data_IF_038588758461
#
_entry.id   IF_038588758461
#
_cell.length_a   1.000
_cell.length_b   1.000
_cell.length_c   1.000
_cell.angle_alpha   90.00
_cell.angle_beta   90.00
_cell.angle_gamma   90.00
#
_symmetry.space_group_name_H-M   'P 1'
#
loop_
_entity.id
_entity.type
_entity.pdbx_description
1 polymer ?
#
# COMPACT_ATOMS: atom_id res chain seq x y z
N UNK A 1 95.16 39.16 32.43
CA UNK A 1 95.81 37.78 33.26
C UNK A 1 95.08 37.22 34.41
N UNK A 2 93.69 37.68 34.60
CA UNK A 2 92.71 37.48 35.88
C UNK A 2 91.71 36.16 36.01
N UNK A 3 90.98 36.21 34.34
CA UNK A 3 89.79 35.62 34.49
C UNK A 3 90.18 34.04 34.38
N UNK A 4 91.01 33.49 33.37
CA UNK A 4 91.72 32.37 33.25
C UNK A 4 91.87 31.45 34.05
N UNK A 5 92.72 31.89 34.55
CA UNK A 5 93.24 31.54 36.52
C UNK A 5 91.43 31.04 37.69
N UNK A 6 91.13 31.90 37.39
CA UNK A 6 89.42 31.65 38.43
C UNK A 6 88.34 30.41 37.61
N UNK A 7 88.21 30.58 36.17
CA UNK A 7 87.80 29.43 35.60
C UNK A 7 88.20 27.89 35.66
N UNK A 8 89.44 27.92 35.20
CA UNK A 8 90.23 26.53 36.08
C UNK A 8 89.78 26.46 36.83
N UNK A 9 90.34 26.50 38.45
CA UNK A 9 89.86 26.55 39.55
C UNK A 9 88.45 26.49 39.76
N UNK A 10 87.54 27.21 38.87
CA UNK A 10 86.05 26.96 39.32
C UNK A 10 86.02 25.09 38.40
N UNK A 11 86.25 25.11 37.21
CA UNK A 11 86.35 23.93 36.76
C UNK A 11 86.86 22.74 36.98
N UNK A 12 87.49 22.51 37.60
CA UNK A 12 88.43 21.91 38.38
C UNK A 12 87.58 21.47 39.92
N UNK A 13 87.64 22.59 40.51
CA UNK A 13 86.54 22.35 41.80
C UNK A 13 85.12 21.20 41.42
N UNK A 14 84.26 21.60 40.57
CA UNK A 14 83.17 21.18 39.69
C UNK A 14 83.74 19.89 39.02
N UNK A 15 84.63 19.72 38.79
CA UNK A 15 84.94 18.33 38.55
C UNK A 15 85.22 17.12 39.50
N UNK A 16 86.24 17.55 41.05
CA UNK A 16 86.66 17.18 42.01
C UNK A 16 85.40 16.88 42.93
N UNK A 17 84.84 18.05 43.20
CA UNK A 17 83.93 17.70 44.11
C UNK A 17 81.85 17.30 43.89
N UNK A 18 82.12 17.34 42.16
CA UNK A 18 80.52 16.52 42.46
C UNK A 18 81.07 14.88 41.87
N UNK A 19 80.40 13.80 42.46
CA UNK A 19 81.03 12.38 41.86
C UNK A 19 79.85 11.93 41.08
N UNK A 20 80.68 11.28 40.44
CA UNK A 20 80.36 10.45 39.01
C UNK A 20 79.18 9.72 39.41
N UNK A 21 77.88 10.21 39.52
CA UNK A 21 77.14 8.93 39.88
C UNK A 21 76.01 8.47 38.48
N UNK A 22 76.50 8.97 37.37
CA UNK A 22 75.85 8.32 36.16
C UNK A 22 75.24 7.07 36.06
N UNK A 23 76.21 5.97 36.20
CA UNK A 23 76.24 4.61 36.12
C UNK A 23 75.70 4.46 37.58
N UNK A 24 75.35 5.12 38.40
CA UNK A 24 74.52 4.63 39.69
C UNK A 24 73.34 4.86 39.40
N UNK A 25 73.03 5.97 38.65
CA UNK A 25 72.02 6.38 38.28
C UNK A 25 70.98 5.41 37.38
N UNK A 26 71.83 4.89 36.69
CA UNK A 26 71.55 3.94 34.91
C UNK A 26 71.60 2.36 35.19
N UNK A 27 72.22 2.16 36.89
CA UNK A 27 71.65 1.31 37.42
C UNK A 27 71.17 0.50 38.29
N UNK A 28 70.20 1.93 38.75
CA UNK A 28 69.34 1.96 39.32
C UNK A 28 67.58 1.30 38.82
N UNK A 29 66.97 0.80 40.19
CA UNK A 29 65.55 -0.08 39.55
C UNK A 29 64.68 1.13 38.89
N UNK A 30 64.81 2.95 39.36
CA UNK A 30 64.02 3.58 38.98
C UNK A 30 64.47 4.11 37.69
N UNK A 31 65.90 3.86 37.53
CA UNK A 31 66.22 4.53 35.71
C UNK A 31 65.41 3.92 34.63
N UNK A 32 64.61 4.40 33.83
CA UNK A 32 63.96 3.92 32.56
C UNK A 32 63.66 4.77 31.80
N UNK A 33 64.40 3.85 30.59
CA UNK A 33 64.24 5.10 28.96
C UNK A 33 62.93 4.35 28.38
N UNK A 34 62.18 5.43 28.54
CA UNK A 34 60.95 4.99 27.37
C UNK A 34 60.99 4.51 25.94
N UNK A 35 60.88 3.87 25.35
CA UNK A 35 61.03 3.02 23.96
C UNK A 35 60.42 3.88 23.21
N UNK A 36 61.44 4.77 22.08
CA UNK A 36 60.99 5.96 21.19
C UNK A 36 59.89 5.04 20.38
N UNK A 37 58.92 5.87 20.32
CA UNK A 37 57.78 5.56 19.54
C UNK A 37 57.93 5.56 18.19
N UNK A 38 57.51 4.55 17.53
CA UNK A 38 58.11 4.57 15.87
C UNK A 38 56.82 5.32 15.96
N UNK A 39 56.71 6.48 14.38
CA UNK A 39 56.22 7.16 14.25
C UNK A 39 56.03 6.61 12.74
N UNK A 40 55.01 5.72 12.54
CA UNK A 40 54.63 5.68 10.79
C UNK A 40 53.68 6.79 10.22
N UNK A 41 54.58 7.30 9.20
CA UNK A 41 54.59 7.91 8.28
C UNK A 41 53.98 7.55 6.51
N UNK A 42 52.33 7.82 7.01
CA UNK A 42 51.53 7.00 5.75
C UNK A 42 51.96 7.63 4.95
N UNK A 43 52.59 8.77 4.77
CA UNK A 43 52.18 10.13 3.18
C UNK A 43 53.56 8.95 2.16
N UNK A 44 54.14 8.25 2.62
CA UNK A 44 54.79 7.69 1.67
C UNK A 44 54.47 6.39 0.84
N UNK A 45 53.38 5.90 1.32
CA UNK A 45 51.93 4.82 0.68
C UNK A 45 51.33 5.57 -0.34
N UNK A 46 50.96 6.73 -0.51
CA UNK A 46 49.40 7.42 -1.36
C UNK A 46 50.71 7.65 -2.15
N UNK A 47 51.00 7.31 -3.57
CA UNK A 47 51.82 7.84 -4.52
C UNK A 47 50.33 8.34 -5.40
N UNK A 48 50.16 9.51 -6.25
CA UNK A 48 49.39 10.24 -6.68
C UNK A 48 48.65 8.99 -7.87
N UNK A 49 49.47 8.05 -8.15
CA UNK A 49 48.94 7.52 -9.26
C UNK A 49 47.92 6.33 -8.66
N UNK A 50 48.30 5.54 -7.55
CA UNK A 50 47.45 5.00 -6.76
C UNK A 50 45.96 5.10 -6.52
N UNK A 51 46.07 6.86 -5.77
CA UNK A 51 45.07 7.43 -5.54
C UNK A 51 43.90 7.64 -6.93
N UNK A 52 44.33 7.64 -7.82
CA UNK A 52 43.50 7.73 -8.62
C UNK A 52 42.73 6.57 -9.39
N UNK A 53 43.65 5.40 -9.18
CA UNK A 53 43.26 4.24 -9.44
C UNK A 53 42.02 3.86 -8.48
N UNK A 54 42.41 4.19 -7.30
CA UNK A 54 41.02 3.55 -6.12
C UNK A 54 39.68 4.15 -6.12
N UNK A 55 40.11 6.00 -6.60
CA UNK A 55 39.05 6.56 -6.88
C UNK A 55 38.11 6.17 -7.93
N UNK A 56 38.76 5.87 -8.92
CA UNK A 56 37.97 5.37 -10.17
C UNK A 56 37.12 3.50 -9.93
N UNK A 57 37.88 3.19 -9.26
CA UNK A 57 37.16 2.11 -8.82
C UNK A 57 35.70 2.14 -7.37
N UNK A 58 35.73 3.25 -6.89
CA UNK A 58 34.98 3.90 -5.61
C UNK A 58 34.00 4.21 -6.13
N UNK A 59 34.17 5.33 -7.39
CA UNK A 59 32.83 6.28 -8.42
C UNK A 59 32.14 4.78 -9.13
N UNK A 60 33.00 3.71 -9.94
CA UNK A 60 32.76 2.47 -10.29
C UNK A 60 31.19 1.69 -9.72
N UNK A 61 32.15 1.38 -8.55
CA UNK A 61 31.31 1.05 -7.35
C UNK A 61 29.77 2.01 -6.99
N UNK A 62 29.79 2.97 -7.08
CA UNK A 62 28.93 3.56 -6.62
C UNK A 62 27.83 4.06 -7.71
N UNK A 63 28.35 4.27 -9.30
CA UNK A 63 27.25 3.65 -10.30
C UNK A 63 26.83 2.52 -10.22
N UNK A 64 27.41 1.48 -10.09
CA UNK A 64 27.16 -0.13 -9.66
C UNK A 64 25.67 0.10 -9.00
N UNK A 65 25.94 0.84 -7.81
CA UNK A 65 25.16 -0.06 -6.71
C UNK A 65 24.16 1.63 -6.99
N UNK A 66 24.08 2.68 -7.87
CA UNK A 66 23.58 3.21 -8.50
C UNK A 66 22.25 2.81 -9.05
N UNK A 67 22.93 2.08 -9.93
CA UNK A 67 22.44 1.26 -11.02
C UNK A 67 21.38 -0.17 -10.44
N UNK A 68 22.10 -0.66 -9.25
CA UNK A 68 21.24 -1.77 -8.86
C UNK A 68 20.53 -0.95 -7.61
N UNK A 69 20.26 -0.17 -7.19
CA UNK A 69 19.86 0.37 -6.21
C UNK A 69 18.39 1.26 -7.15
N UNK A 70 18.41 1.57 -8.05
CA UNK A 70 17.60 2.01 -8.67
C UNK A 70 16.91 0.56 -9.51
N UNK A 71 15.81 -0.03 -8.70
CA UNK A 71 15.12 -0.73 -8.90
C UNK A 71 14.04 -0.29 -10.13
N UNK A 72 14.31 -0.66 -11.44
CA UNK A 72 13.18 -0.47 -12.43
C UNK A 72 11.89 -0.79 -11.87
N UNK A 73 11.09 0.18 -11.10
CA UNK A 73 9.70 -0.33 -10.77
C UNK A 73 9.09 -0.69 -12.22
N UNK A 74 8.80 -2.29 -11.88
CA UNK A 74 8.33 -2.71 -13.15
C UNK A 74 7.20 -2.85 -12.68
N UNK A 75 5.71 -2.43 -13.50
CA UNK A 75 4.30 -1.83 -12.62
C UNK A 75 4.06 -3.55 -12.70
N UNK A 76 3.18 -3.16 -10.82
CA UNK A 76 3.29 -4.66 -10.70
C UNK A 76 1.35 -4.74 -11.98
N UNK A 77 1.67 -6.12 -11.99
CA UNK A 77 0.78 -7.02 -13.02
C UNK A 77 -0.52 -6.93 -11.94
N UNK A 78 -1.54 -6.35 -12.36
CA UNK A 78 -2.99 -6.53 -11.88
C UNK A 78 -3.57 -8.05 -12.05
N UNK A 79 -3.58 -8.82 -11.12
CA UNK A 79 -3.86 -9.82 -11.20
C UNK A 79 -5.64 -10.41 -10.85
N UNK A 80 -6.48 -9.58 -9.94
CA UNK A 80 -7.74 -9.25 -10.16
C UNK A 80 -8.07 -7.74 -9.09
N UNK A 81 -9.24 -7.77 -9.11
CA UNK A 81 -9.88 -6.29 -8.67
C UNK A 81 -10.83 -6.77 -7.89
N UNK A 82 -10.61 -6.32 -6.01
CA UNK A 82 -11.68 -6.66 -5.45
C UNK A 82 -12.62 -5.23 -4.95
N UNK A 83 -13.82 -5.30 -5.37
CA UNK A 83 -14.74 -4.33 -4.32
C UNK A 83 -15.10 -4.37 -3.28
N UNK A 84 -14.99 -3.59 -2.16
CA UNK A 84 -16.17 -4.14 -0.98
C UNK A 84 -17.15 -3.18 -0.64
N UNK A 85 -18.35 -3.21 -0.23
CA UNK A 85 -19.25 -2.37 -0.03
C UNK A 85 -19.89 -2.87 1.27
N UNK A 86 -19.52 -2.18 2.35
CA UNK A 86 -20.02 -1.82 3.19
C UNK A 86 -21.11 -1.00 3.93
N UNK A 87 -20.70 -0.06 2.99
CA UNK A 87 -21.75 1.70 3.63
C UNK A 87 -20.35 2.51 4.52
N UNK A 88 -18.84 2.18 4.45
CA UNK A 88 -18.25 2.63 3.09
C UNK A 88 -17.91 1.78 2.17
N UNK A 89 -17.50 1.93 0.90
CA UNK A 89 -17.20 1.61 -0.41
C UNK A 89 -15.53 1.86 -0.76
N UNK A 90 -15.21 0.58 -0.53
CA UNK A 90 -13.42 0.45 -1.55
C UNK A 90 -12.96 -0.61 -2.55
N UNK A 91 -11.84 -0.38 -3.35
CA UNK A 91 -11.44 -1.00 -4.13
C UNK A 91 -10.38 -1.31 -4.19
N UNK A 92 -9.65 -2.38 -3.97
CA UNK A 92 -8.39 -3.03 -4.02
C UNK A 92 -7.80 -3.54 -4.56
N UNK A 93 -6.89 -3.25 -5.84
CA UNK A 93 -6.38 -3.98 -6.68
C UNK A 93 -4.82 -4.76 -6.55
N UNK A 94 -4.65 -6.40 -6.59
CA UNK A 94 -3.63 -7.62 -6.28
C UNK A 94 -2.96 -7.78 -7.25
N UNK A 95 -1.91 -8.54 -6.68
CA UNK A 95 -0.76 -8.91 -7.87
C UNK A 95 -0.98 -10.24 -8.03
N UNK A 96 -0.62 -11.29 -7.93
CA UNK A 96 -0.75 -13.11 -8.61
C UNK A 96 -0.72 -13.78 -6.93
N UNK A 97 0.08 -12.78 -5.64
CA UNK A 97 0.65 -13.76 -5.01
C UNK A 97 -0.73 -12.98 -3.79
N UNK A 98 -1.75 -12.28 -4.27
CA UNK A 98 -2.92 -11.64 -3.53
C UNK A 98 -2.39 -10.37 -2.72
N UNK A 99 -1.34 -9.80 -2.80
CA UNK A 99 -0.81 -8.62 -2.45
C UNK A 99 -1.28 -7.08 -2.96
N UNK A 100 -1.41 -6.71 -2.04
CA UNK A 100 -2.45 -5.05 -2.68
C UNK A 100 -1.29 -4.33 -3.15
N UNK A 101 -1.73 -3.88 -4.65
CA UNK A 101 -0.79 -2.75 -5.41
C UNK A 101 -1.12 -1.75 -4.74
N UNK A 102 -2.57 -1.50 -4.92
CA UNK A 102 -3.52 -0.33 -4.77
C UNK A 102 -4.83 -0.46 -3.99
N UNK A 103 -5.06 0.34 -2.88
CA UNK A 103 -6.33 0.60 -2.39
C UNK A 103 -7.25 2.31 -2.82
N UNK A 104 -8.25 2.06 -3.27
CA UNK A 104 -8.89 3.31 -3.46
C UNK A 104 -10.21 3.52 -2.41
N UNK A 105 -10.78 4.71 -1.91
CA UNK A 105 -11.82 4.84 -1.56
C UNK A 105 -13.06 5.18 -3.19
N UNK A 106 -14.09 4.78 -3.16
CA UNK A 106 -15.20 4.76 -4.35
C UNK A 106 -16.05 5.50 -3.92
N UNK A 107 -16.51 5.85 -2.60
CA UNK A 107 -17.16 7.11 -2.14
C UNK A 107 -16.53 7.75 -1.28
N UNK A 108 -16.99 9.17 -0.78
CA UNK A 108 -16.32 9.65 0.31
C UNK A 108 -15.85 9.09 1.63
N UNK A 109 -17.23 8.25 2.09
CA UNK A 109 -16.70 7.65 3.21
C UNK A 109 -16.03 6.57 3.08
N UNK A 110 -15.75 6.38 2.30
CA UNK A 110 -14.78 4.88 2.34
C UNK A 110 -13.65 5.43 2.62
N UNK A 111 -13.25 6.73 2.11
CA UNK A 111 -11.99 7.51 2.52
C UNK A 111 -11.85 7.29 4.05
N UNK A 112 -12.31 6.90 4.74
CA UNK A 112 -12.91 6.98 6.49
C UNK A 112 -12.70 5.87 6.64
N UNK A 113 -12.62 4.59 5.85
CA UNK A 113 -11.91 3.16 5.92
C UNK A 113 -10.31 2.74 5.66
N UNK A 114 -9.84 3.69 4.88
CA UNK A 114 -8.66 4.06 4.24
C UNK A 114 -7.46 4.95 5.35
N UNK A 115 -6.61 4.69 6.64
CA UNK A 115 -6.16 5.00 7.35
C UNK A 115 -5.27 5.49 6.51
N UNK A 116 -4.85 6.89 6.62
CA UNK A 116 -3.96 7.61 5.72
C UNK A 116 -2.09 7.43 6.66
N UNK A 117 -2.53 6.81 7.75
CA UNK A 117 -0.96 6.66 8.10
C UNK A 117 -0.66 4.93 7.75
N UNK A 118 -1.79 3.85 7.76
CA UNK A 118 -1.29 2.75 6.97
C UNK A 118 -0.85 2.72 5.83
N UNK A 119 0.13 1.76 5.49
CA UNK A 119 0.35 1.29 3.79
C UNK A 119 0.03 -0.11 3.92
N UNK A 120 -0.97 0.16 3.48
CA UNK A 120 -1.78 -0.94 2.75
C UNK A 120 -0.78 -1.39 1.40
N UNK A 121 -0.16 -0.78 0.59
CA UNK A 121 0.66 -1.06 -0.23
C UNK A 121 1.44 -2.23 -0.47
N UNK A 122 1.32 -3.68 -0.75
CA UNK A 122 1.93 -4.68 -0.01
C UNK A 122 1.50 -5.65 0.62
N UNK A 123 0.98 -5.37 1.43
CA UNK A 123 -0.28 -5.95 2.43
C UNK A 123 -0.53 -7.34 1.96
N UNK A 124 -1.06 -8.36 2.19
CA UNK A 124 -1.92 -9.41 1.73
C UNK A 124 -3.15 -9.37 1.83
N UNK A 125 -4.21 -9.26 1.13
CA UNK A 125 -5.54 -9.57 0.75
C UNK A 125 -6.57 -9.40 2.54
N UNK A 126 -5.37 -10.50 2.92
CA UNK A 126 -6.06 -11.02 4.65
C UNK A 126 -6.09 -9.90 5.44
N UNK A 127 -4.54 -9.48 5.24
CA UNK A 127 -4.18 -8.19 6.52
C UNK A 127 -5.06 -6.93 5.94
N UNK A 128 -4.81 -6.70 4.72
CA UNK A 128 -6.01 -5.34 4.35
C UNK A 128 -7.62 -5.74 4.44
N UNK A 129 -8.31 -6.59 4.22
CA UNK A 129 -9.67 -7.22 5.11
C UNK A 129 -9.54 -6.94 6.14
N UNK A 130 -8.99 -7.59 7.25
CA UNK A 130 -8.91 -7.27 8.88
C UNK A 130 -8.77 -5.76 9.19
N UNK A 131 -7.65 -5.03 8.51
CA UNK A 131 -7.19 -3.30 8.71
C UNK A 131 -9.22 -2.72 8.43
N UNK A 132 -9.33 -2.71 6.83
CA UNK A 132 -10.72 -1.85 6.66
C UNK A 132 -11.90 -2.62 7.77
N UNK A 133 -12.00 -3.56 7.60
CA UNK A 133 -13.42 -4.26 9.03
C UNK A 133 -13.34 -3.85 10.01
N UNK A 134 -11.66 -3.85 10.37
CA UNK A 134 -11.58 -3.21 12.52
C UNK A 134 -12.35 -1.73 12.34
N UNK A 135 -11.34 -1.13 11.46
CA UNK A 135 -12.35 0.16 11.06
C UNK A 135 -13.37 0.81 10.85
N UNK A 136 -14.31 -0.52 9.86
CA UNK A 136 -15.65 -0.02 9.91
C UNK A 136 -16.36 -0.27 11.14
N UNK A 137 -15.66 -1.45 11.88
CA UNK A 137 -16.49 -1.90 13.45
C UNK A 137 -16.50 -0.44 14.13
N UNK A 138 -14.85 0.27 14.12
CA UNK A 138 -15.00 1.00 14.96
C UNK A 138 -15.58 2.60 14.79
N UNK A 139 -15.68 2.51 13.80
CA UNK A 139 -16.31 3.78 12.94
C UNK A 139 -18.26 3.73 13.24
N UNK A 140 -18.19 2.48 13.60
CA UNK A 140 -19.57 2.20 13.64
C UNK A 140 -20.32 2.11 11.89
N UNK A 141 -19.97 2.35 11.22
CA UNK A 141 -20.24 1.26 9.96
C UNK A 141 -21.14 0.12 10.03
N UNK A 142 -20.23 -0.83 10.76
CA UNK A 142 -21.11 -2.19 11.52
C UNK A 142 -21.10 -2.26 12.87
N UNK A 143 -23.18 -2.30 12.76
CA UNK A 143 -23.92 -1.86 14.01
C UNK A 143 -24.22 -2.97 14.15
N UNK A 144 -24.22 -2.87 15.78
CA UNK A 144 -24.93 -4.46 16.44
C UNK A 144 -26.62 -3.68 16.40
N UNK A 145 -27.36 -5.10 16.44
CA UNK A 145 -28.33 -5.21 16.17
C UNK A 145 -29.15 -6.59 15.89
N UNK A 146 -30.58 -6.93 16.03
CA UNK A 146 -30.66 -8.28 15.72
C UNK A 146 -31.18 -8.26 14.08
N UNK A 147 -30.31 -7.30 13.14
CA UNK A 147 -30.62 -7.35 12.09
C UNK A 147 -28.80 -7.53 11.07
N UNK A 148 -28.95 -8.05 9.83
CA UNK A 148 -28.02 -8.36 9.32
C UNK A 148 -27.18 -7.19 8.47
N UNK A 149 -25.90 -6.81 8.84
CA UNK A 149 -24.78 -5.97 8.42
C UNK A 149 -25.01 -6.43 6.55
N UNK A 150 -24.90 -6.08 5.74
CA UNK A 150 -25.50 -6.44 4.37
C UNK A 150 -24.11 -5.86 3.45
N UNK A 151 -23.39 -6.85 3.31
CA UNK A 151 -21.49 -6.78 3.03
C UNK A 151 -22.19 -7.01 1.15
N UNK A 152 -21.56 -6.52 0.47
CA UNK A 152 -21.69 -6.45 -0.89
C UNK A 152 -20.15 -6.55 -1.44
N UNK A 153 -19.61 -7.59 -2.25
CA UNK A 153 -18.40 -7.83 -2.33
C UNK A 153 -18.52 -8.04 -4.46
N UNK A 154 -18.03 -7.61 -4.98
CA UNK A 154 -17.32 -7.93 -6.46
C UNK A 154 -15.94 -8.23 -6.45
N UNK A 155 -15.60 -9.33 -7.36
CA UNK A 155 -14.30 -9.65 -8.13
C UNK A 155 -14.10 -10.08 -9.36
N UNK A 156 -12.85 -9.31 -9.65
CA UNK A 156 -12.94 -9.12 -11.15
C UNK A 156 -11.29 -9.38 -11.11
N UNK A 157 -11.03 -10.83 -12.91
CA UNK A 157 -9.96 -11.20 -12.77
C UNK A 157 -10.00 -11.44 -14.37
N UNK A 158 -9.29 -11.55 -15.04
CA UNK A 158 -9.06 -11.93 -16.48
C UNK A 158 -8.58 -13.89 -16.46
N UNK A 159 -8.71 -14.26 -15.21
CA UNK A 159 -8.16 -15.82 -15.01
C UNK A 159 -9.04 -16.40 -13.92
N UNK A 160 -9.92 -17.13 -14.29
CA UNK A 160 -11.46 -17.82 -13.38
C UNK A 160 -10.85 -18.43 -12.36
N UNK A 161 -9.10 -18.89 -12.27
CA UNK A 161 -8.43 -19.40 -10.76
C UNK A 161 -8.58 -18.63 -9.76
N UNK A 162 -8.22 -17.06 -10.32
CA UNK A 162 -7.62 -16.05 -9.53
C UNK A 162 -8.92 -16.02 -9.12
N UNK A 163 -9.92 -15.60 -9.63
CA UNK A 163 -11.29 -14.78 -9.88
C UNK A 163 -11.61 -15.56 -8.10
N UNK A 164 -12.15 -17.26 -8.23
CA UNK A 164 -12.24 -18.18 -7.60
C UNK A 164 -11.96 -18.01 -6.44
N UNK A 165 -10.26 -18.70 -5.90
CA UNK A 165 -9.93 -18.39 -5.11
C UNK A 165 -9.91 -16.89 -4.49
N UNK A 166 -9.83 -15.73 -4.73
CA UNK A 166 -10.01 -14.47 -3.83
C UNK A 166 -11.15 -14.47 -3.29
N UNK A 167 -12.21 -14.87 -4.42
CA UNK A 167 -13.70 -14.40 -3.56
C UNK A 167 -13.37 -15.52 -2.43
N UNK A 168 -13.24 -16.85 -2.71
CA UNK A 168 -13.18 -17.49 -1.13
C UNK A 168 -12.49 -17.24 -0.42
N UNK A 169 -11.23 -16.66 -0.36
CA UNK A 169 -10.25 -15.73 0.45
C UNK A 169 -10.75 -14.46 1.23
N UNK A 170 -12.03 -13.85 0.30
CA UNK A 170 -11.98 -12.52 0.49
C UNK A 170 -13.60 -12.97 1.45
N UNK A 171 -14.43 -13.91 1.23
CA UNK A 171 -15.37 -14.48 1.97
C UNK A 171 -15.39 -15.13 3.39
N UNK A 172 -14.14 -15.78 3.46
CA UNK A 172 -13.80 -15.93 4.69
C UNK A 172 -12.91 -15.37 5.21
N UNK A 173 -12.59 -14.43 5.22
CA UNK A 173 -12.21 -13.61 6.11
C UNK A 173 -13.12 -12.62 6.23
N UNK A 174 -13.43 -11.57 5.80
CA UNK A 174 -15.00 -11.15 6.13
C UNK A 174 -15.80 -11.91 6.92
N UNK A 175 -15.85 -13.17 7.03
CA UNK A 175 -16.63 -13.90 7.78
C UNK A 175 -15.78 -14.17 9.06
N UNK A 176 -14.81 -14.32 9.05
CA UNK A 176 -13.88 -14.09 10.18
C UNK A 176 -13.84 -13.04 11.41
N UNK A 177 -13.81 -12.05 10.45
CA UNK A 177 -13.54 -10.57 11.38
C UNK A 177 -14.99 -10.27 12.37
N UNK A 178 -16.09 -10.57 11.18
CA UNK A 178 -17.34 -10.38 11.45
C UNK A 178 -18.29 -11.26 13.17
N UNK A 179 -17.58 -12.53 12.91
CA UNK A 179 -17.55 -13.72 13.76
C UNK A 179 -16.90 -13.13 14.94
N UNK A 180 -15.53 -12.84 14.73
CA UNK A 180 -15.04 -12.15 15.75
C UNK A 180 -15.09 -11.15 16.53
N UNK A 181 -15.82 -10.16 15.83
CA UNK A 181 -16.48 -8.83 16.41
C UNK A 181 -18.22 -9.01 16.81
N UNK A 182 -18.41 -10.42 17.36
CA UNK A 182 -19.92 -10.76 16.93
C UNK A 182 -20.80 -9.79 16.65
N UNK A 183 -21.02 -9.70 15.26
CA UNK A 183 -21.79 -9.31 14.66
C UNK A 183 -22.80 -10.21 13.24
N UNK A 184 -23.79 -9.91 13.41
CA UNK A 184 -24.96 -10.31 12.56
C UNK A 184 -24.64 -9.76 10.78
N UNK A 185 -24.72 -10.58 10.11
CA UNK A 185 -24.03 -10.34 8.76
C UNK A 185 -24.79 -10.98 7.88
N UNK A 186 -24.57 -10.08 6.58
CA UNK A 186 -25.21 -11.38 5.19
C UNK A 186 -23.50 -10.83 3.86
N UNK A 187 -23.33 -11.72 3.66
CA UNK A 187 -22.40 -11.15 2.39
C UNK A 187 -22.96 -11.78 1.69
N UNK A 188 -23.27 -10.98 0.25
CA UNK A 188 -23.75 -10.74 -0.95
C UNK A 188 -22.69 -10.69 -2.12
N UNK A 189 -22.76 -11.54 -2.64
CA UNK A 189 -21.70 -11.51 -3.71
C UNK A 189 -22.45 -10.64 -5.41
N UNK A 190 -21.75 -10.22 -6.04
CA UNK A 190 -22.02 -9.66 -7.49
C UNK A 190 -20.99 -10.08 -8.64
N UNK A 191 -21.99 -10.64 -9.63
CA UNK A 191 -21.29 -11.54 -10.33
C UNK A 191 -21.30 -11.16 -11.91
N UNK A 192 -20.58 -10.59 -12.49
CA UNK A 192 -20.55 -9.56 -13.95
C UNK A 192 -19.50 -10.75 -14.96
N UNK A 193 -19.95 -11.91 -14.89
CA UNK A 193 -19.38 -12.83 -15.83
C UNK A 193 -20.12 -13.06 -17.14
N UNK A 194 -21.42 -12.65 -17.17
CA UNK A 194 -22.23 -12.61 -18.21
C UNK A 194 -22.17 -11.26 -18.93
N UNK A 195 -21.61 -10.35 -18.55
CA UNK A 195 -21.22 -9.24 -19.48
C UNK A 195 -20.15 -9.12 -20.17
N UNK A 196 -20.72 -8.59 -21.43
CA UNK A 196 -19.80 -7.97 -22.53
C UNK A 196 -19.03 -7.01 -21.63
N UNK A 197 -17.88 -6.71 -22.78
CA UNK A 197 -16.99 -5.84 -22.37
C UNK A 197 -17.85 -4.35 -22.33
N UNK A 198 -18.52 -3.84 -23.42
CA UNK A 198 -19.50 -2.87 -23.76
C UNK A 198 -20.25 -2.82 -22.30
N UNK A 199 -21.04 -3.40 -22.21
CA UNK A 199 -22.04 -3.52 -20.77
C UNK A 199 -21.27 -3.57 -19.48
N UNK A 200 -19.75 -3.85 -19.29
CA UNK A 200 -18.73 -3.76 -18.80
C UNK A 200 -18.38 -1.90 -18.42
N UNK A 201 -18.09 -1.86 -19.45
CA UNK A 201 -17.89 -0.09 -19.81
C UNK A 201 -18.96 1.13 -19.33
N UNK A 202 -20.04 0.65 -20.19
CA UNK A 202 -21.23 1.26 -19.32
C UNK A 202 -21.76 1.04 -18.14
N UNK A 203 -21.51 0.34 -17.42
CA UNK A 203 -21.65 0.39 -16.33
C UNK A 203 -20.70 0.92 -14.90
N UNK A 204 -19.69 0.96 -15.70
CA UNK A 204 -17.83 1.58 -14.45
C UNK A 204 -18.61 2.80 -15.05
N UNK A 205 -19.03 3.76 -15.68
CA UNK A 205 -19.11 5.03 -16.41
C UNK A 205 -20.73 5.46 -15.53
N UNK A 206 -21.18 4.58 -15.55
CA UNK A 206 -22.76 5.26 -14.72
C UNK A 206 -22.08 5.05 -13.22
N UNK A 207 -21.87 4.03 -12.77
CA UNK A 207 -21.23 3.90 -11.45
C UNK A 207 -20.24 5.04 -10.92
N UNK A 208 -19.51 5.68 -11.85
CA UNK A 208 -18.91 6.64 -11.84
C UNK A 208 -19.53 7.93 -11.82
N UNK A 209 -20.19 8.28 -12.48
CA UNK A 209 -21.27 9.29 -12.58
C UNK A 209 -22.28 9.55 -11.36
N UNK A 210 -22.74 8.97 -10.65
CA UNK A 210 -23.73 8.60 -9.72
C UNK A 210 -22.84 8.34 -8.22
N UNK A 211 -21.21 8.67 -8.51
CA UNK A 211 -20.31 8.55 -7.16
C UNK A 211 -20.53 7.11 -6.03
N UNK A 212 -21.29 6.04 -7.09
CA UNK A 212 -21.63 4.75 -6.33
C UNK A 212 -20.59 3.52 -6.60
N UNK A 213 -20.29 2.59 -5.68
CA UNK A 213 -19.69 1.37 -6.85
C UNK A 213 -20.66 0.67 -7.81
N UNK A 214 -19.99 -0.41 -8.78
CA UNK A 214 -20.22 -0.78 -9.57
C UNK A 214 -21.58 -2.10 -9.11
N UNK A 215 -20.82 -2.53 -7.82
CA UNK A 215 -21.38 -3.63 -7.15
C UNK A 215 -22.93 -3.01 -6.20
N UNK A 216 -23.30 -1.92 -5.50
CA UNK A 216 -24.75 -1.44 -5.63
C UNK A 216 -25.12 -1.00 -6.36
N UNK A 217 -24.70 -0.56 -8.12
CA UNK A 217 -25.40 -0.23 -9.20
C UNK A 217 -25.88 -1.45 -9.61
N UNK A 218 -25.18 -2.42 -9.46
CA UNK A 218 -25.76 -4.27 -10.12
C UNK A 218 -27.05 -5.02 -8.84
N UNK A 219 -27.02 -4.23 -7.61
CA UNK A 219 -28.10 -4.01 -6.91
C UNK A 219 -29.43 -3.32 -7.52
N UNK A 220 -28.96 -2.31 -7.62
CA UNK A 220 -29.80 -1.42 -7.89
C UNK A 220 -30.93 -1.89 -9.20
N UNK A 221 -29.62 -2.50 -9.98
CA UNK A 221 -30.27 -2.57 -11.20
C UNK A 221 -31.46 -3.94 -11.10
N UNK A 222 -31.38 -4.60 -10.22
CA UNK A 222 -31.53 -5.74 -10.10
C UNK A 222 -32.95 -5.65 -9.51
N UNK A 223 -33.22 -4.33 -8.77
CA UNK A 223 -34.79 -3.52 -8.27
C UNK A 223 -35.34 -2.93 -9.16
N UNK A 224 -34.41 -2.40 -9.95
CA UNK A 224 -35.51 -1.68 -11.22
C UNK A 224 -35.80 -2.71 -12.12
N UNK A 225 -35.50 -3.95 -12.64
CA UNK A 225 -36.08 -4.82 -13.30
C UNK A 225 -36.87 -5.46 -12.91
N UNK A 226 -37.11 -5.34 -11.12
CA UNK A 226 -38.37 -6.11 -10.56
C UNK A 226 -39.61 -5.47 -10.92
N UNK A 227 -39.48 -3.96 -10.26
CA UNK A 227 -40.06 -2.89 -10.22
C UNK A 227 -39.72 -1.61 -10.89
N UNK A 228 -39.98 -1.39 -12.51
CA UNK A 228 -39.56 -0.37 -13.20
C UNK A 228 -39.99 0.96 -12.71
N UNK A 229 -40.60 1.28 -11.59
CA UNK A 229 -40.94 2.33 -10.81
C UNK A 229 -40.00 3.23 -10.29
N UNK A 230 -38.98 2.48 -9.57
CA UNK A 230 -37.95 2.60 -9.26
C UNK A 230 -36.62 3.26 -10.21
N UNK A 231 -35.93 4.23 -10.27
CA UNK A 231 -34.72 4.56 -10.52
C UNK A 231 -33.35 4.96 -10.16
N UNK A 232 -32.27 4.94 -10.39
CA UNK A 232 -31.03 5.43 -10.16
C UNK A 232 -31.18 6.27 -9.50
N UNK A 233 -31.51 7.26 -9.56
CA UNK A 233 -31.66 8.44 -9.13
C UNK A 233 -32.18 8.26 -7.54
N UNK A 234 -33.05 7.41 -7.47
CA UNK A 234 -33.96 7.63 -6.15
C UNK A 234 -33.40 6.47 -5.28
N UNK A 235 -32.60 5.83 -5.69
CA UNK A 235 -32.08 4.23 -4.98
C UNK A 235 -30.61 4.39 -4.24
N UNK A 236 -29.85 5.57 -5.51
CA UNK A 236 -28.47 5.97 -5.18
C UNK A 236 -27.92 6.14 -3.61
N UNK A 237 -29.12 6.81 -3.25
CA UNK A 237 -28.83 7.47 -1.95
C UNK A 237 -29.08 6.57 -0.50
N UNK A 238 -29.77 5.28 -0.62
CA UNK A 238 -29.96 4.42 0.29
C UNK A 238 -28.69 3.64 0.43
N UNK A 239 -28.74 3.43 1.55
CA UNK A 239 -27.90 2.11 2.27
C UNK A 239 -27.90 0.92 1.40
N UNK A 240 -27.25 0.35 1.72
CA UNK A 240 -27.50 -1.07 0.73
C UNK A 240 -28.08 -2.12 1.46
N UNK A 241 -28.25 -2.13 2.78
CA UNK A 241 -29.15 -2.33 3.69
C UNK A 241 -30.44 -2.31 3.32
N UNK A 242 -30.76 -0.79 2.98
CA UNK A 242 -32.10 -0.78 2.91
C UNK A 242 -32.46 -1.13 0.86
N UNK A 243 -31.66 -0.78 0.25
CA UNK A 243 -31.74 -1.32 -1.19
C UNK A 243 -31.92 -2.85 -1.04
N UNK A 244 -31.16 -3.25 0.15
CA UNK A 244 -31.25 -5.11 -0.11
C UNK A 244 -33.12 -5.57 0.43
N UNK A 245 -33.40 -4.66 1.38
CA UNK A 245 -34.46 -4.98 1.96
C UNK A 245 -35.64 -4.46 0.86
N UNK A 246 -35.43 -3.76 -0.35
CA UNK A 246 -36.31 -3.38 -1.00
C UNK A 246 -36.47 -4.12 -2.20
N UNK A 247 -35.32 -4.66 -2.73
CA UNK A 247 -34.99 -6.62 -3.22
C UNK A 247 -36.22 -7.29 -2.54
N UNK A 248 -35.95 -7.80 -1.53
CA UNK A 248 -36.69 -8.47 -0.55
C UNK A 248 -38.21 -8.44 -1.14
N UNK A 249 -39.01 -6.86 -0.89
CA UNK A 249 -40.15 -6.65 -1.06
C UNK A 249 -40.34 -6.72 -2.48
N UNK A 250 -39.91 -6.12 -3.28
CA UNK A 250 -40.13 -6.11 -4.74
C UNK A 250 -39.85 -7.88 -5.23
N UNK A 251 -38.93 -8.84 -5.08
CA UNK A 251 -38.72 -10.28 -5.47
C UNK A 251 -39.13 -11.09 -4.35
N UNK A 252 -40.48 -11.45 -3.68
CA UNK A 252 -40.38 -12.42 -2.26
C UNK A 252 -40.42 -13.51 -3.24
N UNK A 253 -40.26 -14.37 -3.95
CA UNK A 253 -39.70 -15.80 -3.92
C UNK A 253 -38.34 -15.86 -4.09
N UNK A 254 -37.63 -14.93 -4.10
CA UNK A 254 -35.84 -15.14 -4.15
C UNK A 254 -35.69 -14.95 -2.33
N UNK A 255 -36.75 -15.87 -1.59
CA UNK A 255 -35.53 -15.99 -0.24
C UNK A 255 -34.57 -17.06 -0.34
N UNK A 256 -34.24 -17.95 -1.22
CA UNK A 256 -33.30 -18.76 -1.52
C UNK A 256 -32.10 -17.73 -2.17
N UNK A 257 -31.77 -16.55 -1.68
CA UNK A 257 -30.27 -15.84 -2.01
C UNK A 257 -29.51 -16.75 -1.09
N UNK A 258 -28.79 -17.70 -1.14
CA UNK A 258 -27.27 -18.44 -0.63
C UNK A 258 -26.36 -17.48 -2.00
N UNK A 259 -25.07 -17.16 -1.98
CA UNK A 259 -24.37 -17.24 -3.25
C UNK A 259 -24.35 -17.89 -4.87
N UNK A 260 -25.04 -17.83 -5.04
CA UNK A 260 -25.56 -18.74 -6.04
C UNK A 260 -25.21 -17.65 -7.61
N UNK A 261 -24.19 -17.81 -7.92
CA UNK A 261 -23.84 -17.79 -9.07
C UNK A 261 -24.49 -17.14 -10.44
N UNK A 262 -25.62 -16.94 -10.63
CA UNK A 262 -26.80 -16.56 -11.67
C UNK A 262 -26.69 -14.89 -11.36
N UNK A 263 -25.98 -14.30 -12.16
CA UNK A 263 -26.14 -12.73 -12.33
C UNK A 263 -27.34 -12.82 -12.99
N UNK A 264 -28.57 -11.92 -12.87
CA UNK A 264 -29.56 -12.00 -13.82
C UNK A 264 -29.26 -11.04 -15.14
N UNK A 265 -29.53 -12.16 -16.18
CA UNK A 265 -28.74 -11.72 -17.50
C UNK A 265 -29.28 -10.20 -17.67
N UNK A 266 -27.94 -9.58 -18.28
CA UNK A 266 -28.25 -8.03 -18.01
C UNK A 266 -28.80 -7.53 -19.64
N UNK A 267 -29.59 -8.31 -20.19
CA UNK A 267 -30.37 -8.49 -21.49
C UNK A 267 -30.96 -7.10 -21.75
N UNK A 268 -31.72 -6.66 -20.05
CA UNK A 268 -32.59 -5.27 -20.07
C UNK A 268 -31.87 -4.54 -19.03
N UNK A 269 -30.22 -3.88 -19.55
CA UNK A 269 -29.98 -2.48 -18.70
C UNK A 269 -30.35 -1.66 -20.06
N UNK A 270 -31.34 -0.67 -19.32
CA UNK A 270 -32.63 0.43 -19.77
C UNK A 270 -30.96 1.03 -21.13
N UNK A 271 -31.11 1.38 -22.38
CA UNK A 271 -30.77 2.08 -23.21
C UNK A 271 -30.55 3.61 -22.67
N UNK A 272 -29.11 4.06 -22.98
CA UNK A 272 -28.79 5.29 -22.22
C UNK A 272 -30.01 6.49 -22.30
N UNK A 273 -30.49 6.11 -23.47
CA UNK A 273 -32.15 6.95 -23.72
C UNK A 273 -33.55 6.64 -22.87
N UNK A 274 -33.29 5.57 -22.28
CA UNK A 274 -34.19 5.02 -20.70
C UNK A 274 -33.92 5.36 -19.94
N UNK A 275 -33.26 5.88 -19.49
CA UNK A 275 -32.60 6.51 -18.16
C UNK A 275 -33.69 7.44 -18.13
N UNK A 276 -34.64 7.83 -16.86
CA UNK A 276 -35.29 9.09 -16.50
C UNK A 276 -33.88 10.05 -15.77
N UNK A 277 -33.28 11.35 -17.13
CA UNK A 277 -32.52 12.09 -15.94
C UNK A 277 -31.04 12.31 -16.97
N UNK A 278 -30.99 11.53 -18.16
CA UNK A 278 -30.04 11.63 -18.96
C UNK A 278 -30.13 12.92 -19.72
N UNK A 279 -31.46 13.22 -20.20
CA UNK A 279 -31.95 14.25 -21.45
C UNK A 279 -31.27 15.93 -20.90
N UNK A 280 -30.10 15.85 -20.26
CA UNK A 280 -29.65 17.25 -20.56
C UNK A 280 -28.02 17.60 -20.18
N UNK A 281 -27.76 17.01 -21.10
CA UNK A 281 -26.01 16.31 -21.47
C UNK A 281 -25.66 17.10 -23.02
N UNK A 282 -25.23 18.49 -23.20
CA UNK A 282 -25.20 18.81 -24.25
C UNK A 282 -23.97 17.70 -25.10
N UNK A 283 -24.79 16.85 -25.75
CA UNK A 283 -23.32 16.28 -27.03
C UNK A 283 -23.02 17.48 -27.96
N UNK A 284 -21.53 17.22 -28.29
CA UNK A 284 -20.87 17.32 -29.68
C UNK A 284 -21.42 17.27 -30.94
N UNK A 285 -22.38 18.16 -31.21
CA UNK A 285 -22.82 17.94 -32.68
C UNK A 285 -21.24 19.01 -33.10
N UNK A 286 -20.37 18.37 -33.88
CA UNK A 286 -20.02 18.12 -35.58
C UNK A 286 -18.61 17.51 -35.16
N UNK A 287 -18.64 16.19 -36.29
CA UNK A 287 -17.53 16.15 -36.93
C UNK A 287 -18.15 15.56 -38.66
N UNK A 288 -17.91 16.63 -39.03
CA UNK A 288 -18.19 16.34 -40.41
C UNK A 288 -17.57 15.47 -41.53
N UNK A 289 -18.42 14.43 -41.88
CA UNK A 289 -17.26 12.82 -42.46
C UNK A 289 -16.52 13.19 -43.42
N UNK A 290 -15.55 12.38 -43.71
CA UNK A 290 -14.80 12.56 -44.66
C UNK A 290 -14.54 11.38 -45.66
N UNK A 291 -15.33 11.10 -46.71
CA UNK A 291 -15.11 10.41 -48.12
C UNK A 291 -16.32 11.20 -48.61
#
# INVERSE_FOLDING_TARGET
MKKSKFEERITTSFKTETPDILDKIKSSDQFYIPNKVKKYDFSRFFNKRLSYSLASVFVLALVLFSILSSGTEVPAVVASTVTLDINPSVQITLDDDDNVINITAINSDGELLIDRDIKFKGLSLDRAIELIMAEAVKRGFIIDGDEDNIILIDVSSDREDVKARVEAALELKISEEMERASKLYKIVRQNRDDLTVDQVNRINNIAEENNISVAKLLLINRIIQSDDSYTIETLKDYSIRRLYSILIEVNPLDDSLPGNNDAPGLDDIPEFDDIPGTDNLPGNNDNPGNN
#
